data_IF_991714975224
#
_entry.id   IF_991714975224
#
_cell.length_a   1.000
_cell.length_b   1.000
_cell.length_c   1.000
_cell.angle_alpha   90.00
_cell.angle_beta   90.00
_cell.angle_gamma   90.00
#
_symmetry.space_group_name_H-M   'P 1'
#
loop_
_entity.id
_entity.type
_entity.pdbx_description
1 polymer ?
#
# COMPACT_ATOMS: atom_id res chain seq x y z
N UNK A 1 -9.96 -17.03 -10.92
CA UNK A 1 -9.14 -16.65 -10.77
C UNK A 1 -7.52 -16.82 -10.83
N UNK A 2 -6.97 -16.23 -11.90
CA UNK A 2 -5.11 -16.36 -12.35
C UNK A 2 -4.20 -15.26 -11.82
N UNK A 3 -3.16 -16.36 -11.59
CA UNK A 3 -2.52 -15.03 -11.37
C UNK A 3 -1.44 -14.75 -12.89
N UNK A 4 -1.40 -13.49 -13.25
CA UNK A 4 -0.71 -12.80 -14.49
C UNK A 4 0.53 -11.99 -14.32
N UNK A 5 1.44 -11.56 -15.07
CA UNK A 5 2.18 -10.56 -14.93
C UNK A 5 1.71 -9.55 -16.16
N UNK A 6 1.46 -8.24 -15.76
CA UNK A 6 1.37 -7.14 -16.02
C UNK A 6 1.84 -5.86 -15.83
N UNK A 7 1.93 -5.00 -16.86
CA UNK A 7 2.95 -3.63 -16.67
C UNK A 7 2.25 -2.92 -15.56
N UNK A 8 2.84 -2.22 -15.27
CA UNK A 8 2.33 -1.12 -13.74
C UNK A 8 2.52 0.32 -15.07
N UNK A 9 1.51 0.86 -14.90
CA UNK A 9 0.99 1.30 -15.75
C UNK A 9 0.07 1.43 -16.53
N UNK A 10 -1.77 1.72 -16.70
CA UNK A 10 -2.29 1.65 -17.15
C UNK A 10 -2.40 2.75 -18.39
N UNK A 11 -3.38 2.06 -19.23
CA UNK A 11 -3.53 3.03 -20.33
C UNK A 11 -5.36 2.00 -20.80
N UNK A 12 -6.14 3.29 -21.20
CA UNK A 12 -7.66 2.37 -21.39
C UNK A 12 -7.42 1.75 -23.17
N UNK A 13 -8.19 0.87 -23.15
CA UNK A 13 -8.17 0.32 -24.55
C UNK A 13 -8.41 1.57 -25.73
N UNK A 14 -9.45 2.36 -25.40
CA UNK A 14 -9.56 3.62 -26.34
C UNK A 14 -8.81 4.53 -26.44
N UNK A 15 -7.57 4.47 -25.50
CA UNK A 15 -7.00 5.79 -26.20
C UNK A 15 -5.96 5.58 -27.28
N UNK A 16 -5.96 7.12 -27.51
CA UNK A 16 -4.68 7.13 -28.87
C UNK A 16 -3.77 7.67 -28.77
N UNK A 17 -3.87 8.31 -27.86
CA UNK A 17 -1.82 9.03 -27.18
C UNK A 17 -1.36 8.22 -26.35
N UNK A 18 -2.23 7.30 -26.01
CA UNK A 18 -1.30 5.71 -25.04
C UNK A 18 -0.69 6.53 -23.60
N UNK A 19 -1.06 7.32 -23.21
CA UNK A 19 -1.13 8.08 -22.12
C UNK A 19 -1.47 7.13 -20.73
N UNK A 20 -0.22 7.21 -20.33
CA UNK A 20 0.22 5.88 -19.18
C UNK A 20 -0.54 6.28 -17.66
N UNK A 21 -1.18 5.97 -16.91
CA UNK A 21 -1.36 6.62 -15.18
C UNK A 21 -1.29 4.92 -14.18
N UNK A 22 -0.18 5.38 -13.21
CA UNK A 22 0.23 4.26 -12.44
C UNK A 22 -1.01 4.10 -11.32
N UNK A 23 -1.53 5.32 -11.00
CA UNK A 23 -2.72 5.81 -10.05
C UNK A 23 -3.61 6.00 -10.40
N UNK A 24 -4.78 5.93 -9.81
CA UNK A 24 -6.34 5.97 -10.12
C UNK A 24 -6.64 6.77 -9.09
N UNK A 25 -7.25 7.98 -8.64
CA UNK A 25 -8.08 8.37 -7.31
C UNK A 25 -9.32 7.79 -7.50
N UNK A 26 -9.70 7.23 -5.74
CA UNK A 26 -11.36 6.69 -5.94
C UNK A 26 -12.21 7.81 -6.00
N UNK A 27 -11.52 9.29 -5.24
CA UNK A 27 -12.23 10.29 -5.26
C UNK A 27 -12.43 11.15 -6.76
N UNK A 28 -11.67 10.34 -7.83
CA UNK A 28 -11.87 11.23 -8.66
C UNK A 28 -11.12 12.80 -8.24
N UNK A 29 -12.09 13.83 -9.12
CA UNK A 29 -11.99 14.91 -9.21
C UNK A 29 -12.71 15.78 -7.87
N UNK A 30 -13.42 14.65 -6.89
CA UNK A 30 -14.55 15.42 -6.26
C UNK A 30 -13.47 15.70 -4.47
N UNK A 31 -12.38 15.21 -4.43
CA UNK A 31 -11.14 15.26 -3.14
C UNK A 31 -9.99 15.87 -3.58
N UNK A 32 -9.81 16.98 -4.55
CA UNK A 32 -8.42 18.04 -4.62
C UNK A 32 -7.59 17.68 -3.56
N UNK A 33 -7.87 18.28 -2.87
CA UNK A 33 -7.38 18.39 -1.55
C UNK A 33 -6.30 17.30 -0.37
N UNK A 34 -7.03 16.02 -1.11
CA UNK A 34 -7.02 14.98 -0.44
C UNK A 34 -7.35 15.26 0.94
N UNK A 35 -8.28 15.57 1.28
CA UNK A 35 -9.26 15.58 2.79
C UNK A 35 -9.09 13.63 3.35
N UNK A 36 -8.66 13.70 4.67
CA UNK A 36 -8.81 12.31 4.91
C UNK A 36 -9.82 11.86 5.35
N UNK A 37 -10.69 13.10 6.13
CA UNK A 37 -12.03 13.06 6.08
C UNK A 37 -12.98 13.23 5.54
N UNK A 38 -12.56 12.88 3.74
CA UNK A 38 -13.33 13.07 2.87
C UNK A 38 -14.63 11.61 2.56
N UNK A 39 -15.70 11.82 2.78
CA UNK A 39 -17.12 10.54 2.82
C UNK A 39 -17.88 11.10 1.66
N UNK A 40 -17.44 11.79 0.34
CA UNK A 40 -18.26 12.45 -0.77
C UNK A 40 -18.01 10.93 -1.54
N UNK A 41 -18.40 11.48 -2.79
CA UNK A 41 -18.91 10.38 -3.92
C UNK A 41 -17.61 9.77 -4.61
N UNK A 42 -17.58 9.04 -5.08
CA UNK A 42 -16.39 7.86 -5.45
C UNK A 42 -16.44 8.09 -7.17
N UNK A 43 -15.73 9.17 -7.57
CA UNK A 43 -16.00 9.83 -8.45
C UNK A 43 -14.41 9.01 -9.82
N UNK A 44 -14.18 7.95 -9.22
CA UNK A 44 -13.49 7.21 -10.27
C UNK A 44 -14.54 6.41 -11.15
N UNK A 45 -15.71 6.26 -10.77
CA UNK A 45 -16.82 5.41 -11.50
C UNK A 45 -17.23 6.40 -12.51
N UNK A 46 -17.32 7.44 -12.39
CA UNK A 46 -17.20 8.69 -13.57
C UNK A 46 -16.29 8.75 -14.63
N UNK A 47 -15.06 8.45 -14.23
CA UNK A 47 -13.80 9.64 -15.31
C UNK A 47 -13.79 8.94 -16.52
N UNK A 48 -13.96 9.36 -17.51
CA UNK A 48 -13.90 8.46 -18.74
C UNK A 48 -12.33 7.20 -18.53
N UNK A 49 -11.70 8.03 -17.76
CA UNK A 49 -10.79 7.04 -18.08
C UNK A 49 -10.38 5.79 -17.32
N UNK A 50 -11.26 5.44 -16.20
CA UNK A 50 -11.46 4.85 -15.50
C UNK A 50 -12.78 3.87 -15.20
N UNK A 51 -13.79 4.68 -15.60
CA UNK A 51 -14.94 4.31 -15.66
C UNK A 51 -15.12 2.91 -16.29
N UNK A 52 -15.15 2.35 -17.16
CA UNK A 52 -14.88 0.57 -17.85
C UNK A 52 -14.07 0.03 -16.81
N UNK A 53 -12.90 0.29 -16.53
CA UNK A 53 -12.47 -0.42 -15.73
C UNK A 53 -12.85 -1.14 -14.07
N UNK A 54 -13.66 0.47 -13.98
CA UNK A 54 -13.67 -0.01 -12.75
C UNK A 54 -15.00 -0.64 -12.51
N UNK A 55 -15.79 -0.87 -13.51
CA UNK A 55 -16.81 -1.86 -13.23
C UNK A 55 -16.83 -3.33 -13.72
N UNK A 56 -15.36 -3.67 -14.44
CA UNK A 56 -15.14 -5.04 -14.82
C UNK A 56 -13.65 -5.84 -14.82
N UNK A 57 -12.82 -4.31 -14.80
CA UNK A 57 -11.90 -5.51 -14.90
C UNK A 57 -10.77 -4.73 -14.10
N UNK A 58 -10.95 -5.36 -12.97
CA UNK A 58 -10.39 -4.87 -11.09
C UNK A 58 -9.25 -6.20 -11.23
N UNK A 59 -8.59 -6.04 -10.21
CA UNK A 59 -7.70 -7.07 -10.15
C UNK A 59 -7.21 -6.74 -8.08
N UNK A 60 -6.27 -7.86 -8.25
CA UNK A 60 -5.63 -7.58 -6.56
C UNK A 60 -4.12 -7.63 -7.21
N UNK A 61 -3.20 -6.57 -6.53
CA UNK A 61 -2.07 -6.00 -6.65
C UNK A 61 -1.09 -6.98 -5.59
N UNK A 62 -0.45 -7.96 -5.06
CA UNK A 62 0.27 -8.60 -4.18
C UNK A 62 1.11 -7.63 -3.61
N UNK A 63 1.64 -7.28 -2.57
CA UNK A 63 2.79 -6.38 -2.08
C UNK A 63 3.01 -6.96 -0.79
N UNK A 64 4.28 -7.19 -0.32
CA UNK A 64 4.93 -7.14 0.67
C UNK A 64 5.12 -6.06 1.95
N UNK A 65 5.11 -4.91 0.87
CA UNK A 65 5.64 -3.35 0.89
C UNK A 65 5.01 -2.43 -0.16
N UNK A 66 5.41 -1.36 0.04
CA UNK A 66 5.50 -0.33 -0.93
C UNK A 66 6.71 1.08 -0.61
N UNK A 67 6.92 1.71 -1.63
CA UNK A 67 8.04 3.03 -1.46
C UNK A 67 7.32 4.33 -1.74
N UNK A 68 7.50 4.95 -1.12
CA UNK A 68 6.94 6.06 -1.22
C UNK A 68 7.72 7.84 -0.29
N UNK A 69 7.07 8.62 -1.04
CA UNK A 69 8.33 9.70 -0.70
C UNK A 69 7.19 11.06 0.05
N UNK A 70 7.81 11.70 0.93
CA UNK A 70 6.95 12.96 0.70
C UNK A 70 6.42 13.89 -0.18
N UNK A 71 5.37 14.11 -0.63
CA UNK A 71 4.58 15.29 -1.62
C UNK A 71 6.08 16.27 -1.62
N UNK A 72 6.15 16.58 -3.24
CA UNK A 72 7.23 17.71 -4.06
C UNK A 72 9.13 17.30 -3.68
N UNK A 73 8.80 16.05 -2.83
CA UNK A 73 10.01 15.62 -2.50
C UNK A 73 10.48 14.23 -3.35
N UNK A 74 9.65 13.41 -3.06
CA UNK A 74 9.31 12.13 -4.14
C UNK A 74 10.29 10.91 -3.49
N UNK A 75 11.35 10.30 -4.34
CA UNK A 75 11.95 9.43 -3.72
C UNK A 75 13.29 9.24 -3.85
N UNK A 76 13.71 11.06 -3.66
CA UNK A 76 14.56 11.55 -2.65
C UNK A 76 14.63 11.63 -1.26
N UNK A 77 13.94 10.87 -0.40
CA UNK A 77 13.82 11.04 0.55
C UNK A 77 12.49 9.49 0.69
N UNK A 78 13.18 8.26 0.54
CA UNK A 78 12.07 7.44 0.60
C UNK A 78 11.73 6.78 1.76
N UNK A 79 10.42 6.25 1.77
CA UNK A 79 10.44 5.36 2.81
C UNK A 79 9.60 3.85 2.37
N UNK A 80 10.16 2.77 3.02
CA UNK A 80 9.47 1.62 2.95
C UNK A 80 8.29 1.32 4.12
N UNK A 81 7.37 1.64 3.05
CA UNK A 81 5.74 1.26 3.93
C UNK A 81 5.26 0.14 3.74
N UNK A 82 5.16 -0.70 4.86
CA UNK A 82 4.33 -2.21 5.64
C UNK A 82 3.68 -2.28 6.42
N UNK A 83 2.93 -3.26 6.73
CA UNK A 83 1.67 -3.78 7.52
C UNK A 83 2.72 -4.07 8.78
N UNK A 84 2.05 -3.47 9.76
CA UNK A 84 2.74 -3.47 11.01
C UNK A 84 2.81 -5.34 11.78
N UNK A 85 1.60 -5.64 11.24
CA UNK A 85 1.57 -7.15 11.62
C UNK A 85 1.46 -7.75 10.39
N UNK A 86 2.06 -8.93 10.10
CA UNK A 86 3.15 -9.73 9.04
C UNK A 86 1.78 -11.04 9.11
N UNK A 87 0.61 -10.48 8.17
CA UNK A 87 -0.77 -11.79 8.05
C UNK A 87 -0.17 -12.33 6.42
N UNK A 88 0.79 -12.12 5.86
CA UNK A 88 1.52 -12.33 4.68
C UNK A 88 0.77 -11.01 3.62
N UNK A 89 1.49 -11.07 2.75
CA UNK A 89 1.29 -9.69 2.01
C UNK A 89 -0.06 -9.25 1.40
N UNK A 90 -0.24 -7.88 1.27
CA UNK A 90 -0.99 -6.86 1.29
C UNK A 90 -1.64 -7.01 0.03
N UNK A 91 -3.11 -7.09 0.15
CA UNK A 91 -4.13 -7.23 -1.67
C UNK A 91 -3.97 -5.48 -1.76
N UNK A 92 -3.71 -4.79 -2.83
CA UNK A 92 -4.02 -3.53 -3.23
C UNK A 92 -4.77 -3.88 -4.54
N UNK A 93 -5.94 -2.68 -4.10
CA UNK A 93 -7.14 -2.63 -5.35
C UNK A 93 -6.77 -2.35 -6.65
N UNK A 94 -6.81 -2.81 -7.48
CA UNK A 94 -6.08 -2.65 -8.57
C UNK A 94 -6.87 -2.53 -9.88
N UNK A 95 -6.89 -1.64 -11.09
CA UNK A 95 -7.98 -1.38 -12.83
C UNK A 95 -7.23 -2.01 -13.28
N UNK A 96 -7.27 -2.66 -14.39
CA UNK A 96 -6.36 -3.19 -15.64
C UNK A 96 -7.16 -2.82 -16.54
N UNK A 97 -6.65 -2.63 -17.82
CA UNK A 97 -7.00 -3.02 -19.09
C UNK A 97 -5.99 -3.29 -20.64
N UNK A 98 -6.29 -3.19 -21.67
CA UNK A 98 -5.32 -3.96 -22.71
C UNK A 98 -5.58 -3.03 -23.32
N UNK A 99 -4.37 -2.29 -23.74
CA UNK A 99 -3.87 -1.19 -24.56
C UNK A 99 -3.16 -1.91 -25.91
N UNK A 100 -3.39 -1.31 -27.46
CA UNK A 100 -3.09 -1.41 -28.42
C UNK A 100 -2.00 -0.55 -28.61
N UNK A 101 -0.96 -0.90 -28.75
CA UNK A 101 -0.06 -0.41 -29.88
C UNK A 101 0.85 -0.78 -30.96
N UNK A 102 0.35 -0.15 -32.00
CA UNK A 102 0.42 -1.05 -33.71
C UNK A 102 0.01 -2.60 -33.59
N UNK A 103 0.61 -3.75 -33.14
CA UNK A 103 0.77 -4.60 -33.49
C UNK A 103 0.87 -5.40 -31.31
N UNK A 104 1.49 -4.36 -30.96
CA UNK A 104 1.35 -5.11 -29.63
C UNK A 104 0.58 -4.92 -28.62
N UNK A 105 0.58 -5.97 -27.93
CA UNK A 105 -0.79 -5.70 -26.69
C UNK A 105 -0.54 -5.40 -25.48
N UNK A 106 -0.37 -4.56 -24.71
CA UNK A 106 -0.19 -4.60 -23.77
C UNK A 106 -1.07 -4.09 -22.34
N UNK A 107 -0.96 -5.07 -21.62
CA UNK A 107 -1.53 -5.80 -20.40
C UNK A 107 -1.28 -4.71 -19.83
N UNK A 108 -2.00 -3.26 -18.64
CA UNK A 108 -2.04 -2.64 -18.22
C UNK A 108 -2.60 -2.45 -17.02
N UNK A 109 -2.06 -1.74 -15.88
CA UNK A 109 -2.52 -2.02 -14.45
C UNK A 109 -2.31 -0.50 -13.76
N UNK A 110 -3.25 -0.08 -12.97
CA UNK A 110 -2.89 0.88 -12.29
C UNK A 110 -3.38 0.77 -10.41
N UNK A 111 -2.86 1.35 -9.71
CA UNK A 111 -3.38 1.42 -8.35
C UNK A 111 -4.79 2.23 -7.99
N UNK A 112 -5.38 1.54 -7.49
CA UNK A 112 -6.54 2.78 -6.76
C UNK A 112 -6.15 3.29 -5.85
N UNK A 113 -6.39 4.25 -5.41
CA UNK A 113 -5.95 5.15 -4.07
C UNK A 113 -6.96 5.76 -3.50
N UNK A 114 -6.21 6.03 -2.04
CA UNK A 114 -7.28 7.06 -0.64
C UNK A 114 -6.77 7.74 -0.60
N UNK A 115 -7.63 9.04 -0.14
CA UNK A 115 -6.35 9.79 0.95
C UNK A 115 -5.71 9.26 2.19
N UNK A 116 -4.94 10.11 2.30
CA UNK A 116 -3.63 9.30 3.25
C UNK A 116 -4.55 8.83 5.11
N UNK A 117 -3.66 7.52 4.94
CA UNK A 117 -3.99 7.41 6.28
C UNK A 117 -2.83 7.96 7.50
N UNK A 118 -3.02 8.08 8.87
CA UNK A 118 -1.94 8.84 9.65
C UNK A 118 -0.54 8.08 9.34
N UNK A 119 -0.15 7.24 8.93
CA UNK A 119 1.21 7.08 8.85
C UNK A 119 1.61 7.87 7.39
N UNK A 120 0.93 8.02 6.17
CA UNK A 120 1.53 8.85 5.26
C UNK A 120 1.64 10.20 5.07
N UNK A 121 0.39 10.58 6.35
CA UNK A 121 0.46 12.22 6.56
C UNK A 121 1.67 11.98 7.62
N UNK A 122 2.24 11.38 8.06
CA UNK A 122 3.29 11.90 8.87
C UNK A 122 4.35 11.91 8.27
N UNK A 123 4.42 10.73 7.34
CA UNK A 123 5.53 10.90 6.21
C UNK A 123 5.69 12.17 5.32
N UNK A 124 4.34 12.67 4.96
CA UNK A 124 4.08 13.54 4.25
C UNK A 124 3.74 13.90 2.88
N UNK A 125 3.42 12.52 2.80
CA UNK A 125 2.44 11.37 0.96
C UNK A 125 1.16 11.83 1.61
N UNK A 126 0.51 12.54 0.48
CA UNK A 126 -0.87 12.88 0.43
C UNK A 126 -1.73 12.08 -0.23
N UNK A 127 -1.25 10.29 -0.26
CA UNK A 127 -2.19 9.41 -0.99
C UNK A 127 -1.98 8.32 -0.24
N UNK A 128 -2.52 7.39 0.05
CA UNK A 128 -2.88 6.11 0.48
C UNK A 128 -2.98 4.66 -0.47
N UNK A 129 -2.05 3.75 -0.81
CA UNK A 129 -3.19 2.40 -1.79
C UNK A 129 -4.11 1.83 -1.32
N UNK A 130 -5.55 1.56 -1.81
CA UNK A 130 -6.33 1.24 -1.42
C UNK A 130 -5.96 -0.29 -0.76
N UNK A 131 -6.17 -0.67 0.17
CA UNK A 131 -5.19 -1.86 0.95
C UNK A 131 -7.01 -2.56 1.06
N UNK A 132 -7.38 -3.83 0.74
CA UNK A 132 -8.44 -4.60 0.71
C UNK A 132 -8.32 -5.66 1.98
N UNK A 133 -8.86 -5.69 2.75
CA UNK A 133 -9.38 -6.59 3.67
C UNK A 133 -9.68 -8.01 3.40
N UNK A 134 -9.62 -8.90 3.66
CA UNK A 134 -9.97 -10.11 3.08
C UNK A 134 -11.69 -10.52 2.51
N UNK A 135 -12.44 -10.07 3.46
CA UNK A 135 -13.38 -9.94 3.31
C UNK A 135 -14.02 -9.16 2.20
N UNK A 136 -13.33 -7.58 1.74
CA UNK A 136 -13.22 -7.04 0.70
C UNK A 136 -13.14 -7.49 -0.91
N UNK A 137 -12.39 -8.59 -0.69
CA UNK A 137 -11.98 -8.86 -1.88
C UNK A 137 -12.40 -9.57 -2.55
N UNK A 138 -12.97 -10.02 -2.03
CA UNK A 138 -14.58 -11.20 -2.71
C UNK A 138 -15.29 -10.18 -3.71
N UNK A 139 -15.70 -8.90 -3.09
CA UNK A 139 -16.45 -7.74 -3.49
C UNK A 139 -15.88 -7.21 -4.34
N UNK A 140 -14.61 -7.05 -4.56
CA UNK A 140 -13.70 -6.31 -5.20
C UNK A 140 -13.26 -7.29 -6.73
N UNK A 141 -12.87 -8.72 -6.59
CA UNK A 141 -13.10 -9.34 -7.52
C UNK A 141 -14.05 -9.94 -8.41
N UNK A 142 -15.61 -10.04 -7.97
CA UNK A 142 -16.19 -10.07 -8.36
C UNK A 142 -17.03 -8.76 -9.29
N UNK A 143 -16.76 -9.46 -10.54
CA UNK A 143 -17.69 -8.60 -12.00
C UNK A 143 -19.22 -8.16 -11.74
N UNK A 144 -19.49 -9.24 -11.25
CA UNK A 144 -20.98 -8.77 -11.06
C UNK A 144 -21.60 -8.00 -9.55
N UNK A 145 -20.05 -7.90 -8.98
CA UNK A 145 -20.82 -6.84 -7.61
C UNK A 145 -21.26 -5.49 -8.49
N UNK A 146 -22.81 -4.83 -7.39
CA UNK A 146 -23.32 -3.81 -7.43
C UNK A 146 -21.87 -2.84 -7.59
N UNK A 147 -22.03 -1.66 -7.91
CA UNK A 147 -21.28 -0.51 -8.15
C UNK A 147 -21.05 0.11 -6.59
N UNK A 148 -22.43 0.43 -6.25
CA UNK A 148 -22.49 0.61 -4.72
C UNK A 148 -21.43 -0.08 -3.40
N UNK A 149 -21.50 -1.43 -3.87
CA UNK A 149 -20.48 -2.63 -2.81
C UNK A 149 -19.17 -2.01 -3.24
N UNK A 150 -18.89 -1.98 -4.62
CA UNK A 150 -17.45 -2.33 -5.02
C UNK A 150 -17.05 -0.70 -4.01
N UNK A 151 -18.18 0.56 -4.27
CA UNK A 151 -17.52 1.80 -4.24
C UNK A 151 -17.86 1.82 -2.38
N UNK A 152 -18.63 1.12 -1.56
CA UNK A 152 -18.33 1.07 -0.34
C UNK A 152 -16.90 0.41 0.37
N UNK A 153 -16.27 -0.41 -0.10
CA UNK A 153 -14.98 -1.01 0.20
C UNK A 153 -13.93 0.12 -0.33
N UNK A 154 -13.90 0.99 -0.76
CA UNK A 154 -13.15 2.11 -0.94
C UNK A 154 -12.68 2.73 -0.01
N UNK A 155 -12.02 1.99 1.00
CA UNK A 155 -11.80 3.17 2.35
C UNK A 155 -10.68 3.15 2.30
N UNK A 156 -9.83 4.04 3.12
CA UNK A 156 -8.28 4.21 3.52
C UNK A 156 -8.43 3.13 4.37
N UNK A 157 -7.16 2.35 4.64
CA UNK A 157 -6.55 1.66 5.54
C UNK A 157 -6.74 1.74 7.20
N UNK A 158 -7.06 1.53 8.35
CA UNK A 158 -6.87 1.68 9.53
C UNK A 158 -5.39 2.76 9.73
N UNK A 159 -5.38 3.35 10.76
CA UNK A 159 -4.27 4.05 10.68
C UNK A 159 -2.96 3.60 11.76
N UNK A 160 -3.78 2.42 12.44
CA UNK A 160 -2.78 1.21 12.97
C UNK A 160 -2.37 0.33 12.43
N UNK A 161 -2.71 -0.12 10.91
CA UNK A 161 -2.20 -1.04 9.95
C UNK A 161 -0.91 -1.31 9.61
N UNK A 162 -0.35 0.45 8.61
CA UNK A 162 0.65 0.76 8.66
C UNK A 162 1.49 1.10 9.37
N UNK A 163 2.88 0.82 9.18
CA UNK A 163 4.30 1.80 9.39
C UNK A 163 5.08 1.59 8.44
N UNK A 164 6.03 2.35 8.57
CA UNK A 164 7.37 3.08 7.63
C UNK A 164 8.58 3.18 8.31
N UNK A 165 9.66 2.97 7.49
CA UNK A 165 10.80 3.25 8.08
C UNK A 165 11.70 4.04 7.00
N UNK A 166 12.79 5.00 6.86
CA UNK A 166 13.19 5.34 5.80
C UNK A 166 14.58 4.66 5.04
N UNK A 167 14.41 4.78 3.82
CA UNK A 167 15.62 3.76 2.97
C UNK A 167 16.58 4.81 2.41
N UNK A 168 17.22 3.79 1.61
CA UNK A 168 18.69 4.48 1.25
C UNK A 168 17.49 5.36 -0.52
N UNK A 169 17.88 6.20 -0.18
CA UNK A 169 17.64 7.21 -1.87
C UNK A 169 18.31 6.04 -3.33
N UNK A 170 19.32 5.28 -3.09
CA UNK A 170 19.53 5.38 -4.35
C UNK A 170 18.51 4.58 -5.03
N UNK A 171 17.69 3.80 -4.07
CA UNK A 171 15.89 2.98 -4.32
C UNK A 171 15.82 3.65 -5.39
N UNK A 172 15.93 5.21 -5.99
CA UNK A 172 15.36 5.77 -6.87
C UNK A 172 15.44 5.48 -8.25
N UNK A 173 17.11 5.12 -8.59
CA UNK A 173 17.86 4.89 -9.50
C UNK A 173 16.71 3.58 -10.51
N UNK A 174 16.68 3.59 -12.05
CA UNK A 174 16.10 2.64 -12.72
C UNK A 174 17.07 1.63 -12.57
N UNK A 175 18.51 1.35 -12.25
CA UNK A 175 19.24 0.42 -12.07
C UNK A 175 19.18 -0.39 -10.86
N UNK A 176 18.31 0.10 -9.78
CA UNK A 176 18.74 -0.20 -8.56
C UNK A 176 18.13 -1.43 -8.06
N UNK A 177 18.55 -2.22 -7.87
CA UNK A 177 18.15 -3.63 -7.23
C UNK A 177 18.72 -4.32 -5.90
N UNK A 178 18.31 -5.00 -5.52
CA UNK A 178 18.90 -6.00 -4.07
C UNK A 178 18.05 -5.35 -2.77
N UNK A 179 17.79 -6.43 -1.87
CA UNK A 179 16.76 -6.29 -0.86
C UNK A 179 17.99 -5.65 0.28
N UNK A 180 18.99 -4.97 0.04
CA UNK A 180 20.21 -4.49 1.12
C UNK A 180 19.19 -2.77 0.51
N UNK A 181 18.57 -2.50 -0.34
CA UNK A 181 18.18 -0.76 -0.34
C UNK A 181 17.20 -0.73 0.29
N UNK A 182 16.37 -1.64 0.94
CA UNK A 182 14.83 -1.72 2.05
C UNK A 182 16.08 -1.80 3.14
N UNK A 183 17.30 -1.96 3.54
CA UNK A 183 17.35 -1.86 5.00
C UNK A 183 17.17 -0.17 5.51
N UNK A 184 16.07 -0.25 6.74
CA UNK A 184 16.18 1.37 7.63
C UNK A 184 17.78 1.89 7.45
N UNK A 185 17.34 2.76 7.12
CA UNK A 185 18.55 4.27 7.86
C UNK A 185 17.99 5.43 8.47
N UNK A 186 17.12 4.99 9.26
CA UNK A 186 16.49 5.66 10.62
C UNK A 186 15.38 5.17 11.38
N UNK A 187 14.47 5.74 12.54
CA UNK A 187 13.44 5.51 13.16
C UNK A 187 12.62 5.03 12.27
N UNK A 188 11.83 4.25 12.77
CA UNK A 188 10.33 3.88 12.29
C UNK A 188 9.21 5.00 12.46
N UNK A 189 8.17 5.33 11.79
CA UNK A 189 7.55 6.50 11.89
C UNK A 189 6.37 6.34 13.43
N UNK A 190 6.09 4.82 13.54
CA UNK A 190 5.52 4.32 14.88
C UNK A 190 6.33 3.70 15.79
N UNK A 191 6.31 3.71 16.62
CA UNK A 191 7.12 3.14 17.81
C UNK A 191 6.37 2.43 17.97
N UNK A 192 6.44 1.22 18.04
CA UNK A 192 6.05 -0.63 18.46
C UNK A 192 6.18 -0.44 19.74
N UNK A 193 5.02 -0.03 20.62
CA UNK A 193 4.60 -0.25 22.11
C UNK A 193 5.35 -1.89 22.62
N UNK A 194 5.17 -2.60 21.59
CA UNK A 194 5.22 -4.11 22.16
C UNK A 194 6.48 -3.98 22.90
N UNK A 195 7.48 -3.63 22.60
CA UNK A 195 8.92 -4.01 23.22
C UNK A 195 8.95 -3.14 24.64
N UNK A 196 8.41 -1.64 24.63
CA UNK A 196 8.02 -0.73 26.00
C UNK A 196 7.06 -1.66 26.87
N UNK A 197 6.10 -2.54 26.12
CA UNK A 197 5.25 -3.48 26.86
C UNK A 197 6.24 -4.62 27.79
N UNK A 198 7.06 -5.16 26.44
CA UNK A 198 8.01 -6.35 27.63
C UNK A 198 8.84 -5.80 28.16
N UNK A 199 9.40 -4.68 28.02
CA UNK A 199 10.57 -3.71 29.09
C UNK A 199 9.52 -3.44 30.32
N UNK A 200 8.95 -3.23 30.42
CA UNK A 200 7.57 -2.71 31.72
C UNK A 200 7.18 -4.17 31.94
N UNK A 201 7.20 -4.89 31.49
CA UNK A 201 6.90 -6.53 32.22
C UNK A 201 7.60 -6.86 32.91
N UNK A 202 9.32 -6.78 32.06
CA UNK A 202 10.28 -7.94 32.93
C UNK A 202 10.82 -6.51 33.93
N UNK A 203 10.93 -4.96 33.53
CA UNK A 203 11.14 -4.25 34.77
C UNK A 203 9.99 -4.78 36.37
N UNK A 204 9.00 -5.02 36.37
CA UNK A 204 7.18 -5.32 36.76
C UNK A 204 7.35 -6.34 37.33
N UNK A 205 8.60 -7.63 37.34
CA UNK A 205 8.89 -9.24 37.86
C UNK A 205 8.52 -10.03 36.88
N UNK A 206 7.23 -9.99 36.09
CA UNK A 206 6.85 -10.69 35.63
C UNK A 206 7.24 -11.75 34.33
N UNK A 207 8.70 -10.82 33.40
CA UNK A 207 9.29 -11.28 32.44
C UNK A 207 10.82 -11.84 33.36
N UNK A 208 11.05 -10.63 34.83
CA UNK A 208 12.94 -11.02 35.13
C UNK A 208 12.89 -12.08 35.61
N UNK A 209 11.81 -12.68 36.19
CA UNK A 209 12.58 -14.30 36.70
C UNK A 209 12.77 -15.32 36.03
N UNK A 210 12.60 -15.31 34.51
CA UNK A 210 12.60 -16.31 33.24
C UNK A 210 14.08 -15.68 32.65
N UNK A 211 14.68 -14.44 32.60
CA UNK A 211 15.35 -13.54 32.29
C UNK A 211 16.67 -14.00 33.09
N UNK A 212 16.48 -13.95 34.18
CA UNK A 212 17.75 -14.33 35.71
C UNK A 212 17.94 -15.66 35.57
N UNK A 213 16.88 -16.52 35.38
CA UNK A 213 17.21 -17.83 35.53
C UNK A 213 17.62 -18.55 33.98
N UNK A 214 17.79 -17.73 33.05
CA UNK A 214 18.42 -18.38 31.89
C UNK A 214 20.07 -17.54 31.93
N UNK A 215 19.91 -16.44 32.44
CA UNK A 215 21.62 -16.22 32.96
C UNK A 215 22.69 -16.29 33.82
N UNK A 216 21.66 -17.10 34.92
CA UNK A 216 21.99 -18.29 36.17
C UNK A 216 22.51 -19.10 35.48
N UNK A 217 21.53 -20.00 34.93
CA UNK A 217 21.79 -21.27 34.24
C UNK A 217 23.03 -20.97 32.92
N UNK A 218 23.50 -20.40 32.80
CA UNK A 218 24.11 -19.85 31.45
C UNK A 218 25.67 -19.71 31.94
N UNK A 219 25.72 -19.40 33.56
CA UNK A 219 27.22 -19.01 34.06
C UNK A 219 27.46 -19.94 35.08
N UNK A 220 26.59 -20.95 35.02
CA UNK A 220 27.02 -22.24 35.35
C UNK A 220 27.77 -23.11 34.65
N UNK A 221 27.96 -23.27 33.64
CA UNK A 221 28.08 -23.99 32.74
C UNK A 221 30.01 -23.53 32.29
N UNK A 222 30.11 -22.70 33.04
CA UNK A 222 31.51 -22.88 32.98
C UNK A 222 32.56 -22.75 34.23
#
# INVERSE_FOLDING_TARGET
>A
KTLQLFRFGFTPSWSKDGKMQINARSEGDHNQENRKDYRGAKGIIDKPYYRKAIRSQRCLVIADAFIEGPQGIGLKKPFCVYPRVAQGPMALAGIWDVWQKGEELIHGFAIVTTPPNAVLEKLGHHRCPLILPPDAQSVWLNSQSPLSDVTAVMQSCPDSFLNAYPIDPAIASPQANGKELLRPTGERIVQDFEYEVYQDIEMFGMGETRARKRRDDQMSLF
#
